data_IF_526990382444
#
_entry.id   IF_526990382444
#
_cell.length_a   1.000
_cell.length_b   1.000
_cell.length_c   1.000
_cell.angle_alpha   90.00
_cell.angle_beta   90.00
_cell.angle_gamma   90.00
#
_symmetry.space_group_name_H-M   'P 1'
#
loop_
_entity.id
_entity.type
_entity.pdbx_description
1 polymer ?
#
# COMPACT_ATOMS: atom_id res chain seq x y z
N UNK A 1 -21.42 -12.02 -27.39
CA UNK A 1 -20.48 -11.16 -28.70
C UNK A 1 -18.98 -11.37 -29.15
N UNK A 2 -18.73 -11.44 -30.27
CA UNK A 2 -17.64 -12.27 -30.74
C UNK A 2 -17.45 -11.09 -31.71
N UNK A 3 -16.24 -10.05 -31.99
CA UNK A 3 -15.94 -9.09 -32.07
C UNK A 3 -14.91 -9.42 -32.81
N UNK A 4 -14.65 -9.17 -34.66
CA UNK A 4 -13.52 -9.87 -34.94
C UNK A 4 -12.71 -8.47 -35.73
N UNK A 5 -11.76 -8.42 -35.39
CA UNK A 5 -10.46 -7.07 -35.84
C UNK A 5 -10.28 -7.25 -37.05
N UNK A 6 -10.03 -5.80 -37.07
CA UNK A 6 -9.54 -5.58 -39.04
C UNK A 6 -7.86 -6.09 -39.31
N UNK A 7 -7.79 -6.51 -40.18
CA UNK A 7 -7.20 -7.11 -40.87
C UNK A 7 -5.64 -6.06 -40.70
N UNK A 8 -5.72 -5.27 -40.28
CA UNK A 8 -4.77 -4.16 -40.40
C UNK A 8 -4.52 -3.51 -38.82
N UNK A 9 -5.24 -3.74 -38.01
CA UNK A 9 -5.00 -3.47 -36.76
C UNK A 9 -4.42 -4.00 -35.92
N UNK A 10 -3.13 -3.39 -35.13
CA UNK A 10 -2.13 -4.23 -34.31
C UNK A 10 -2.54 -4.79 -33.31
N UNK A 11 -2.00 -6.00 -33.09
CA UNK A 11 -2.71 -7.42 -31.99
C UNK A 11 -3.13 -6.87 -30.54
N UNK A 12 -2.20 -5.80 -30.34
CA UNK A 12 -2.53 -4.27 -29.18
C UNK A 12 -3.58 -3.50 -29.15
N UNK A 13 -3.79 -3.16 -29.70
CA UNK A 13 -5.44 -2.81 -29.85
C UNK A 13 -6.42 -3.16 -29.14
N UNK A 14 -6.52 -2.68 -27.81
CA UNK A 14 -7.80 -3.26 -26.97
C UNK A 14 -9.20 -2.44 -27.49
N UNK A 15 -10.30 -3.11 -28.16
CA UNK A 15 -11.29 -2.53 -28.12
C UNK A 15 -11.71 -2.39 -26.48
N UNK A 16 -12.58 -0.87 -26.06
CA UNK A 16 -13.64 -0.66 -25.61
C UNK A 16 -14.50 0.02 -25.51
N UNK A 17 -15.55 -1.12 -25.16
CA UNK A 17 -16.81 -0.57 -25.19
C UNK A 17 -17.05 0.50 -24.55
N UNK A 18 -18.21 1.93 -25.40
CA UNK A 18 -17.79 3.10 -24.56
C UNK A 18 -20.06 2.89 -24.03
N UNK A 19 -19.65 3.20 -23.05
CA UNK A 19 -21.42 3.23 -22.40
C UNK A 19 -21.54 1.89 -21.35
N UNK A 20 -22.69 2.07 -21.36
CA UNK A 20 -23.37 0.90 -20.08
C UNK A 20 -22.89 -0.58 -20.23
N UNK A 21 -22.85 -0.98 -18.82
CA UNK A 21 -22.00 -2.26 -19.38
C UNK A 21 -23.07 -3.31 -20.02
N UNK A 22 -22.54 -4.07 -21.43
CA UNK A 22 -23.08 -5.14 -21.32
C UNK A 22 -23.71 -6.23 -20.83
N UNK A 23 -24.70 -6.90 -20.96
CA UNK A 23 -25.29 -7.65 -19.97
C UNK A 23 -25.06 -9.50 -20.37
N UNK A 24 -24.32 -9.16 -21.66
CA UNK A 24 -23.40 -10.14 -22.33
C UNK A 24 -21.81 -10.42 -22.38
N UNK A 25 -20.92 -11.19 -22.00
CA UNK A 25 -19.69 -11.85 -22.33
C UNK A 25 -19.63 -10.64 -23.83
N UNK A 26 -18.33 -10.10 -23.76
CA UNK A 26 -18.00 -9.53 -25.57
C UNK A 26 -16.47 -9.60 -25.46
N UNK A 27 -16.09 -10.34 -26.47
CA UNK A 27 -15.14 -10.91 -26.91
C UNK A 27 -14.23 -10.68 -28.18
N UNK A 28 -13.38 -10.20 -28.13
CA UNK A 28 -12.28 -9.66 -29.35
C UNK A 28 -11.68 -10.90 -29.85
N UNK A 29 -11.91 -11.09 -30.90
CA UNK A 29 -10.84 -12.00 -31.35
C UNK A 29 -10.13 -11.76 -32.52
N UNK A 30 -8.39 -12.12 -32.96
CA UNK A 30 -8.06 -11.92 -34.27
C UNK A 30 -8.19 -11.76 -35.50
N UNK A 31 -7.99 -10.92 -36.72
CA UNK A 31 -8.73 -11.28 -37.70
C UNK A 31 -8.80 -12.88 -38.72
N UNK A 32 -7.72 -13.63 -38.10
CA UNK A 32 -7.34 -14.98 -38.98
C UNK A 32 -8.49 -15.79 -38.09
N UNK A 33 -8.62 -15.46 -37.13
CA UNK A 33 -9.13 -16.59 -36.22
C UNK A 33 -10.81 -16.62 -36.58
N UNK A 34 -11.49 -14.94 -36.43
CA UNK A 34 -12.48 -14.45 -36.56
C UNK A 34 -12.52 -14.85 -38.16
N UNK A 35 -11.80 -14.88 -38.59
CA UNK A 35 -12.12 -15.28 -39.78
C UNK A 35 -12.84 -16.71 -40.45
N UNK A 36 -11.87 -17.65 -39.45
CA UNK A 36 -12.06 -19.15 -39.67
C UNK A 36 -13.31 -19.45 -38.81
N UNK A 37 -13.84 -18.55 -37.76
CA UNK A 37 -15.16 -18.79 -37.27
C UNK A 37 -16.01 -18.28 -37.86
N UNK A 38 -15.99 -17.27 -38.73
CA UNK A 38 -16.92 -16.70 -39.92
C UNK A 38 -16.99 -17.93 -40.85
N UNK A 39 -16.45 -18.09 -41.62
CA UNK A 39 -16.48 -19.11 -42.79
C UNK A 39 -17.04 -20.53 -42.23
N UNK A 40 -16.76 -20.94 -40.48
CA UNK A 40 -17.60 -22.25 -40.09
C UNK A 40 -19.11 -21.87 -39.69
N UNK A 41 -19.28 -20.52 -39.50
CA UNK A 41 -20.72 -20.46 -39.24
C UNK A 41 -21.39 -20.24 -40.40
N UNK A 42 -20.43 -19.90 -41.85
CA UNK A 42 -21.46 -19.49 -42.79
C UNK A 42 -21.95 -20.91 -43.62
N UNK A 43 -21.07 -21.93 -43.67
CA UNK A 43 -21.17 -23.51 -43.76
C UNK A 43 -23.01 -24.00 -42.50
N UNK A 44 -23.32 -23.28 -41.94
CA UNK A 44 -24.38 -23.48 -41.08
C UNK A 44 -24.00 -23.27 -39.83
N UNK A 45 -24.75 -24.27 -38.82
CA UNK A 45 -24.97 -24.26 -37.42
C UNK A 45 -23.48 -24.33 -36.83
N UNK A 46 -22.98 -23.56 -36.18
CA UNK A 46 -21.62 -23.81 -36.10
C UNK A 46 -21.90 -23.85 -33.96
N UNK A 47 -21.29 -24.80 -33.41
CA UNK A 47 -21.19 -24.11 -31.67
C UNK A 47 -19.77 -23.87 -31.33
N UNK A 48 -20.06 -23.01 -30.71
CA UNK A 48 -18.53 -22.91 -29.97
C UNK A 48 -18.47 -22.91 -28.16
N UNK A 49 -17.42 -23.64 -28.30
CA UNK A 49 -16.99 -23.86 -26.99
C UNK A 49 -16.28 -22.83 -26.63
N UNK A 50 -16.39 -21.90 -25.14
CA UNK A 50 -15.44 -21.06 -24.97
C UNK A 50 -14.95 -21.36 -23.63
N UNK A 51 -13.84 -21.58 -23.50
CA UNK A 51 -13.31 -21.68 -21.47
C UNK A 51 -12.34 -20.20 -21.40
N UNK A 52 -13.05 -19.28 -20.44
CA UNK A 52 -12.21 -17.91 -20.60
C UNK A 52 -11.71 -18.23 -19.30
N UNK A 53 -10.56 -17.12 -18.92
CA UNK A 53 -9.73 -17.06 -18.11
C UNK A 53 -10.07 -15.29 -17.75
N UNK A 54 -10.48 -15.18 -17.18
CA UNK A 54 -11.10 -13.90 -16.63
C UNK A 54 -9.90 -12.80 -16.11
N UNK A 55 -8.90 -13.46 -15.17
CA UNK A 55 -7.53 -12.70 -15.44
C UNK A 55 -6.98 -13.38 -15.64
N UNK A 56 -5.50 -13.01 -15.94
CA UNK A 56 -4.19 -13.93 -16.05
C UNK A 56 -3.61 -14.32 -14.59
N UNK A 57 -3.42 -15.14 -14.35
CA UNK A 57 -2.74 -15.48 -12.46
C UNK A 57 -1.48 -15.16 -12.60
N UNK A 58 -0.81 -14.99 -13.99
CA UNK A 58 0.76 -14.40 -13.92
C UNK A 58 0.88 -13.39 -14.88
N UNK A 59 1.86 -12.47 -14.20
CA UNK A 59 2.31 -11.05 -14.66
C UNK A 59 4.07 -11.31 -15.09
N UNK A 60 3.98 -10.74 -16.28
CA UNK A 60 5.20 -10.20 -16.69
C UNK A 60 5.54 -9.11 -16.48
N UNK A 61 6.60 -8.17 -15.82
CA UNK A 61 7.18 -7.27 -15.60
C UNK A 61 8.06 -6.78 -16.27
N UNK A 62 8.44 -6.51 -17.61
CA UNK A 62 9.93 -6.71 -17.99
C UNK A 62 10.26 -5.05 -18.66
N UNK A 63 11.33 -4.94 -18.27
CA UNK A 63 12.33 -3.45 -18.66
C UNK A 63 13.64 -3.94 -18.99
N UNK A 64 13.76 -3.78 -20.27
CA UNK A 64 14.85 -4.45 -20.98
C UNK A 64 15.25 -3.08 -22.20
N UNK A 65 16.48 -2.97 -21.46
CA UNK A 65 17.55 -1.69 -22.54
C UNK A 65 18.33 -2.17 -23.13
N UNK A 66 18.43 -1.73 -24.26
CA UNK A 66 19.47 -1.86 -25.09
C UNK A 66 20.02 -0.04 -25.29
N UNK A 67 21.22 -0.03 -24.46
CA UNK A 67 21.84 1.22 -24.44
C UNK A 67 22.98 1.66 -25.47
N UNK A 68 22.33 2.90 -26.40
CA UNK A 68 23.70 3.18 -27.25
C UNK A 68 23.62 2.91 -28.82
N UNK A 69 22.64 1.97 -29.12
CA UNK A 69 22.50 1.11 -30.21
C UNK A 69 20.85 0.19 -29.76
N UNK A 70 20.68 0.27 -31.30
CA UNK A 70 19.62 -0.71 -31.79
C UNK A 70 20.00 -2.04 -31.87
N UNK A 71 19.69 -3.00 -31.49
CA UNK A 71 20.50 -4.52 -31.19
C UNK A 71 19.76 -5.34 -32.96
N UNK A 72 20.88 -5.61 -34.18
CA UNK A 72 20.51 -6.49 -35.11
C UNK A 72 19.31 -7.02 -34.93
N UNK A 73 19.32 -8.20 -33.50
CA UNK A 73 18.14 -8.85 -33.63
C UNK A 73 17.64 -8.75 -31.69
N UNK A 74 16.36 -8.04 -32.15
CA UNK A 74 15.78 -7.87 -30.60
C UNK A 74 14.93 -9.49 -30.40
N UNK A 75 15.45 -9.94 -29.48
CA UNK A 75 15.32 -11.36 -28.96
C UNK A 75 15.69 -11.00 -27.14
N UNK A 76 14.36 -10.63 -26.45
CA UNK A 76 14.66 -11.00 -24.95
C UNK A 76 13.83 -12.34 -24.56
N UNK A 77 14.84 -13.21 -23.67
CA UNK A 77 14.06 -14.36 -22.48
C UNK A 77 13.97 -14.06 -21.39
N UNK A 78 12.48 -14.18 -21.10
CA UNK A 78 12.33 -14.26 -19.69
C UNK A 78 12.66 -15.49 -18.74
N UNK A 79 13.79 -15.82 -18.27
CA UNK A 79 13.84 -16.57 -17.56
C UNK A 79 13.92 -16.38 -15.84
N UNK A 80 14.41 -17.28 -14.97
CA UNK A 80 14.48 -17.29 -13.77
C UNK A 80 15.78 -16.31 -13.21
N UNK A 81 16.89 -16.53 -14.26
CA UNK A 81 17.90 -16.00 -14.47
C UNK A 81 17.94 -14.41 -14.84
N UNK A 82 16.74 -13.48 -15.16
CA UNK A 82 16.76 -12.57 -15.26
C UNK A 82 15.55 -11.45 -15.16
N UNK A 83 14.85 -12.79 -14.34
CA UNK A 83 13.90 -12.03 -13.77
C UNK A 83 13.59 -12.59 -11.30
N UNK A 84 12.98 -11.50 -10.85
CA UNK A 84 12.29 -12.29 -9.48
C UNK A 84 11.11 -12.46 -9.90
N UNK A 85 10.70 -13.58 -8.83
CA UNK A 85 9.45 -14.34 -8.74
C UNK A 85 8.72 -14.12 -7.82
N UNK A 86 7.85 -12.80 -7.83
CA UNK A 86 6.77 -11.95 -6.30
C UNK A 86 5.63 -12.70 -6.23
N UNK A 87 5.00 -13.25 -5.33
CA UNK A 87 3.80 -13.24 -5.38
C UNK A 87 2.88 -12.31 -4.37
N UNK A 88 1.99 -11.47 -5.49
CA UNK A 88 1.55 -10.35 -5.07
C UNK A 88 0.23 -10.93 -4.50
N UNK A 89 -0.37 -10.58 -3.50
CA UNK A 89 -1.23 -10.26 -2.47
C UNK A 89 -1.56 -8.89 -2.95
N UNK A 90 -3.45 -8.62 -3.92
CA UNK A 90 -3.73 -7.76 -3.53
C UNK A 90 -5.13 -7.30 -2.39
N UNK A 91 -5.32 -6.89 -1.46
CA UNK A 91 -5.78 -6.62 -0.16
C UNK A 91 -7.56 -6.54 -0.73
N UNK A 92 -8.34 -6.95 0.19
CA UNK A 92 -9.38 -6.27 -0.26
C UNK A 92 -9.70 -5.08 0.49
N UNK A 93 -10.21 -4.65 -0.30
CA UNK A 93 -10.39 -2.61 -0.21
C UNK A 93 -11.62 -2.16 0.17
N UNK A 94 -12.52 -2.89 0.00
CA UNK A 94 -14.27 -2.76 -0.76
C UNK A 94 -13.98 -2.52 -1.99
N UNK A 95 -13.76 -2.02 -2.77
CA UNK A 95 -14.00 -2.39 -4.36
C UNK A 95 -13.43 -3.06 -4.77
N UNK A 96 -14.16 -3.56 -5.74
CA UNK A 96 -13.43 -5.33 -6.51
C UNK A 96 -13.09 -5.16 -7.26
N UNK A 97 -12.21 -3.52 -7.17
CA UNK A 97 -10.88 -3.57 -8.37
C UNK A 97 -10.01 -1.96 -7.86
N UNK A 98 -8.88 -2.88 -7.82
CA UNK A 98 -7.93 -1.37 -7.78
C UNK A 98 -7.03 -0.81 -9.71
N UNK A 99 -6.54 -0.04 -9.66
CA UNK A 99 -5.56 0.28 -10.73
C UNK A 99 -4.25 -0.11 -10.23
N UNK A 100 -3.75 -0.82 -11.03
CA UNK A 100 -2.37 -0.87 -10.95
C UNK A 100 -1.70 -0.36 -11.92
N UNK A 101 -0.12 -0.16 -11.10
CA UNK A 101 0.93 1.04 -11.86
C UNK A 101 2.29 0.24 -11.51
N UNK A 102 3.34 -0.22 -12.30
CA UNK A 102 4.32 -0.74 -12.09
C UNK A 102 5.36 0.33 -12.76
N UNK A 103 6.08 1.14 -12.39
CA UNK A 103 7.19 1.90 -13.13
C UNK A 103 8.67 1.30 -13.44
N UNK A 104 9.44 1.44 -13.91
CA UNK A 104 11.03 0.89 -14.18
C UNK A 104 11.65 1.61 -15.24
N UNK A 105 12.97 1.90 -14.07
CA UNK A 105 13.71 2.83 -14.94
C UNK A 105 15.00 1.98 -14.92
N UNK A 106 16.45 2.56 -15.05
CA UNK A 106 17.72 2.53 -15.23
C UNK A 106 18.25 3.75 -14.33
N UNK A 107 19.39 3.70 -13.08
CA UNK A 107 19.82 4.22 -12.60
C UNK A 107 19.98 5.79 -13.66
N UNK A 108 20.15 5.64 -15.07
CA UNK A 108 20.73 6.99 -15.11
C UNK A 108 19.82 7.34 -16.41
N UNK A 109 18.54 6.75 -16.02
CA UNK A 109 17.67 7.19 -16.91
C UNK A 109 16.69 8.34 -16.43
N UNK A 110 16.67 9.57 -16.48
CA UNK A 110 15.48 11.33 -15.35
C UNK A 110 14.17 10.51 -15.49
N UNK A 111 13.43 9.40 -15.59
CA UNK A 111 12.47 9.44 -15.72
C UNK A 111 11.62 8.07 -15.65
N UNK A 112 10.88 7.73 -14.89
CA UNK A 112 10.34 6.26 -15.16
C UNK A 112 9.02 5.64 -16.38
N UNK A 113 9.26 4.73 -16.54
CA UNK A 113 8.22 4.57 -17.53
C UNK A 113 7.37 3.20 -17.11
N UNK A 114 6.22 2.94 -17.44
CA UNK A 114 5.32 1.71 -17.34
C UNK A 114 4.66 1.68 -18.50
N UNK A 115 4.20 0.65 -19.01
CA UNK A 115 3.31 0.14 -19.64
C UNK A 115 1.69 0.69 -19.76
N UNK A 116 0.89 1.21 -18.91
CA UNK A 116 0.01 2.16 -18.58
C UNK A 116 -0.42 1.80 -17.37
N UNK A 117 -1.82 1.39 -17.18
CA UNK A 117 -3.00 0.93 -16.28
C UNK A 117 -3.81 -0.49 -16.24
N UNK A 118 -3.39 -0.76 -15.07
CA UNK A 118 -3.95 -2.36 -15.22
C UNK A 118 -4.70 -2.24 -13.97
N UNK A 119 -6.00 -2.89 -14.35
CA UNK A 119 -7.23 -3.26 -13.39
C UNK A 119 -6.88 -4.79 -13.01
N UNK A 120 -7.09 -4.78 -11.64
CA UNK A 120 -6.30 -5.87 -10.73
C UNK A 120 -7.63 -5.93 -9.65
N UNK A 121 -8.10 -7.32 -9.24
CA UNK A 121 -9.18 -7.78 -9.18
C UNK A 121 -8.26 -7.59 -7.07
N UNK A 122 -9.38 -7.00 -6.35
CA UNK A 122 -8.52 -6.77 -4.89
C UNK A 122 -9.36 -8.27 -4.13
N UNK A 123 -8.48 -8.33 -2.93
CA UNK A 123 -9.09 -9.76 -2.41
C UNK A 123 -8.25 -11.04 -2.90
N UNK A 124 -7.48 -11.11 -3.85
CA UNK A 124 -6.66 -11.81 -4.91
C UNK A 124 -5.13 -12.16 -4.74
N UNK A 125 -4.85 -13.26 -5.43
CA UNK A 125 -3.31 -13.34 -5.42
C UNK A 125 -2.68 -13.55 -6.98
N UNK A 126 -1.77 -12.63 -7.25
CA UNK A 126 -1.38 -13.03 -8.52
C UNK A 126 0.33 -13.66 -8.56
N UNK A 127 0.87 -14.25 -9.33
CA UNK A 127 2.23 -14.13 -9.67
C UNK A 127 2.62 -13.67 -10.67
N UNK A 128 4.00 -12.70 -10.18
CA UNK A 128 4.27 -11.56 -11.19
C UNK A 128 5.94 -12.15 -11.09
N UNK A 129 6.69 -11.97 -12.25
CA UNK A 129 7.72 -11.89 -12.85
C UNK A 129 8.25 -10.28 -12.97
N UNK A 130 9.21 -10.18 -11.94
CA UNK A 130 9.89 -8.50 -12.72
C UNK A 130 11.30 -8.38 -12.40
N UNK A 131 11.42 -8.24 -13.94
CA UNK A 131 12.77 -8.53 -14.59
C UNK A 131 13.74 -7.08 -13.35
N UNK A 132 15.27 -8.40 -13.41
CA UNK A 132 16.30 -7.85 -12.45
C UNK A 132 17.00 -7.11 -13.29
N UNK A 133 18.48 -7.21 -12.73
CA UNK A 133 19.43 -6.86 -13.81
C UNK A 133 19.73 -4.90 -13.35
N UNK A 134 19.24 -4.55 -12.16
CA UNK A 134 19.82 -3.13 -12.15
C UNK A 134 18.96 -2.21 -12.36
N UNK A 135 17.54 -2.76 -12.81
CA UNK A 135 16.12 -1.88 -13.08
C UNK A 135 16.04 -1.59 -11.28
N UNK A 136 15.39 -0.56 -11.35
CA UNK A 136 14.61 0.50 -10.01
C UNK A 136 13.40 -0.24 -10.95
N UNK A 137 12.06 0.13 -9.62
CA UNK A 137 11.04 -0.64 -10.08
C UNK A 137 10.31 0.05 -8.70
N UNK A 138 9.35 0.80 -9.25
CA UNK A 138 7.98 1.08 -8.43
C UNK A 138 6.79 0.92 -8.40
N UNK A 139 5.91 -0.13 -7.26
CA UNK A 139 4.55 -0.70 -7.77
C UNK A 139 3.81 0.31 -7.09
N UNK A 140 2.66 0.75 -7.51
CA UNK A 140 1.33 0.91 -7.18
C UNK A 140 0.21 0.48 -7.50
N UNK A 141 -0.92 -0.04 -5.99
CA UNK A 141 -1.98 0.37 -6.39
C UNK A 141 -2.76 1.25 -5.52
N UNK A 142 -3.31 1.39 -6.72
CA UNK A 142 -4.30 2.66 -6.30
C UNK A 142 -6.15 2.66 -6.50
N UNK A 143 -7.17 3.41 -6.02
CA UNK A 143 -8.39 2.99 -5.86
C UNK A 143 -8.79 3.64 -7.25
N UNK A 144 -10.12 3.40 -7.45
CA UNK A 144 -10.55 3.56 -8.71
C UNK A 144 -12.15 3.94 -8.51
N UNK A 145 -12.56 4.97 -9.31
CA UNK A 145 -14.11 5.19 -9.48
C UNK A 145 -14.67 4.20 -10.11
N UNK A 146 -14.31 3.27 -11.19
CA UNK A 146 -14.70 2.65 -11.97
C UNK A 146 -14.02 1.79 -12.47
N UNK A 147 -14.13 0.79 -13.50
CA UNK A 147 -13.80 -0.09 -13.92
C UNK A 147 -12.70 0.20 -15.43
N UNK A 148 -13.08 1.34 -15.60
CA UNK A 148 -12.23 1.48 -17.19
C UNK A 148 -10.76 2.35 -16.62
N UNK A 149 -9.88 1.86 -17.74
CA UNK A 149 -8.82 2.29 -17.26
C UNK A 149 -8.38 4.24 -17.16
N UNK A 150 -9.34 4.97 -17.67
CA UNK A 150 -9.00 6.25 -17.86
C UNK A 150 -10.18 7.03 -16.36
N UNK A 151 -10.91 5.76 -15.87
CA UNK A 151 -11.65 6.21 -14.41
C UNK A 151 -10.70 7.40 -13.46
N UNK A 152 -11.31 8.01 -12.88
CA UNK A 152 -10.01 8.60 -11.50
C UNK A 152 -10.12 7.73 -10.81
N UNK A 153 -8.18 7.82 -10.30
CA UNK A 153 -7.80 7.75 -9.62
C UNK A 153 -8.20 8.55 -8.23
N UNK A 154 -8.11 7.84 -7.05
CA UNK A 154 -8.96 8.32 -5.53
C UNK A 154 -7.88 8.06 -4.55
N UNK A 155 -6.35 8.12 -4.92
CA UNK A 155 -5.62 7.62 -3.93
C UNK A 155 -5.07 5.87 -3.76
N UNK A 156 -4.62 5.82 -2.58
CA UNK A 156 -4.42 4.37 -2.69
C UNK A 156 -2.39 4.63 -1.75
N UNK A 157 -1.86 3.39 -2.39
CA UNK A 157 -0.39 3.03 -1.89
C UNK A 157 0.83 2.49 -2.56
N UNK A 158 1.48 3.37 -2.74
CA UNK A 158 2.67 3.28 -3.20
C UNK A 158 3.73 2.48 -2.80
N UNK A 159 4.92 2.13 -3.18
CA UNK A 159 6.54 1.76 -2.39
C UNK A 159 7.04 2.43 -2.61
N UNK A 160 8.39 2.48 -1.95
CA UNK A 160 9.19 2.91 -1.99
C UNK A 160 9.61 2.65 -3.71
N UNK A 161 11.05 2.64 -3.96
CA UNK A 161 11.66 2.93 -5.32
C UNK A 161 12.52 1.33 -4.82
N UNK A 162 12.41 0.63 -5.61
CA UNK A 162 13.19 -1.07 -5.02
C UNK A 162 14.15 -1.19 -5.96
N UNK A 163 14.41 -2.43 -6.13
CA UNK A 163 15.70 -3.33 -6.84
C UNK A 163 15.37 -5.19 -6.56
N UNK A 164 14.97 -5.45 -7.73
CA UNK A 164 14.54 -7.02 -7.78
C UNK A 164 16.06 -7.52 -7.98
N UNK A 165 16.36 -8.86 -7.24
CA UNK A 165 17.73 -9.81 -7.60
C UNK A 165 17.17 -10.72 -8.67
N UNK A 166 17.97 -10.93 -9.88
CA UNK A 166 17.71 -12.57 -10.15
C UNK A 166 17.23 -13.81 -9.82
N UNK A 167 16.51 -14.77 -9.97
CA UNK A 167 15.85 -15.76 -8.75
C UNK A 167 15.53 -15.75 -7.08
N UNK A 168 15.67 -14.28 -7.23
CA UNK A 168 14.51 -14.25 -5.64
C UNK A 168 13.26 -14.25 -5.86
N UNK A 169 12.51 -14.99 -4.62
CA UNK A 169 11.54 -14.74 -4.38
C UNK A 169 10.84 -14.66 -3.66
N UNK A 170 9.72 -13.54 -3.35
CA UNK A 170 9.40 -12.77 -2.47
C UNK A 170 7.75 -13.00 -2.66
N UNK A 171 7.40 -12.33 -1.18
CA UNK A 171 5.75 -12.17 -1.19
C UNK A 171 5.63 -10.97 -0.45
N UNK A 172 4.50 -9.75 -1.37
CA UNK A 172 4.24 -8.85 -1.59
C UNK A 172 2.67 -8.74 -1.08
N UNK A 173 2.24 -8.00 0.13
CA UNK A 173 0.72 -7.73 0.19
C UNK A 173 0.26 -6.39 0.57
N UNK A 174 -0.61 -5.74 -0.34
CA UNK A 174 -1.00 -4.64 -0.62
C UNK A 174 -2.13 -4.54 0.09
N UNK A 175 -2.32 -2.93 1.09
CA UNK A 175 -3.37 -3.52 2.01
C UNK A 175 -3.61 -4.25 2.97
N UNK A 176 -2.28 -4.81 3.47
CA UNK A 176 -2.13 -5.97 4.44
C UNK A 176 -2.36 -4.64 5.86
N UNK A 177 -3.26 -5.21 6.81
CA UNK A 177 -3.69 -4.59 7.74
C UNK A 177 -2.38 -4.87 8.72
N UNK A 178 -2.14 -3.52 9.51
CA UNK A 178 -3.27 -2.83 9.94
C UNK A 178 -2.78 -1.27 9.36
N UNK A 179 -3.92 -0.67 8.70
CA UNK A 179 -3.25 0.69 7.79
C UNK A 179 -3.75 1.73 9.00
N UNK A 180 -2.37 2.43 8.74
CA UNK A 180 -2.56 3.65 9.67
C UNK A 180 -1.75 5.02 9.39
N UNK A 181 -1.54 6.01 9.89
CA UNK A 181 -0.36 7.23 10.15
C UNK A 181 1.15 6.54 10.34
N UNK A 182 2.13 6.44 9.41
CA UNK A 182 3.22 6.05 10.45
C UNK A 182 4.52 6.55 9.55
N UNK A 183 5.67 6.68 10.20
CA UNK A 183 7.07 6.60 8.96
C UNK A 183 7.26 5.04 8.64
N UNK A 184 7.55 5.01 7.69
CA UNK A 184 7.72 3.91 6.56
C UNK A 184 9.33 3.52 7.39
N UNK A 185 9.57 1.71 7.03
CA UNK A 185 10.94 1.51 7.80
C UNK A 185 11.59 2.07 6.93
N UNK A 186 12.02 2.17 5.78
CA UNK A 186 12.99 2.70 4.47
C UNK A 186 12.08 3.85 3.94
N UNK A 187 13.14 4.32 3.24
CA UNK A 187 12.88 5.15 2.06
C UNK A 187 12.40 6.40 2.61
N UNK A 188 11.83 7.47 2.26
CA UNK A 188 11.49 8.92 2.58
C UNK A 188 9.63 8.79 2.24
N UNK A 189 8.86 10.07 3.65
CA UNK A 189 9.52 10.84 4.00
C UNK A 189 10.49 10.28 5.41
N UNK A 190 10.72 11.10 6.32
CA UNK A 190 11.82 10.70 7.51
C UNK A 190 11.84 11.72 8.33
N UNK A 191 10.53 12.63 9.58
CA UNK A 191 10.11 13.46 10.01
C UNK A 191 11.34 14.05 10.45
N UNK A 192 12.25 15.17 10.87
CA UNK A 192 13.42 15.63 10.87
C UNK A 192 12.91 17.41 11.08
N UNK A 193 14.35 17.69 12.17
CA UNK A 193 14.33 18.91 12.24
C UNK A 193 15.79 19.18 12.05
N UNK A 194 15.52 20.63 11.56
CA UNK A 194 16.77 21.54 10.93
C UNK A 194 16.20 23.10 11.88
N UNK A 195 17.69 23.05 12.42
CA UNK A 195 17.45 24.86 13.31
C UNK A 195 16.52 24.61 14.12
N UNK A 196 15.92 25.98 14.03
CA UNK A 196 14.39 26.12 14.21
C UNK A 196 13.25 25.81 13.72
N UNK A 197 13.15 24.66 12.69
CA UNK A 197 12.48 24.05 12.31
C UNK A 197 12.29 22.84 12.34
N UNK A 198 10.50 21.94 12.00
CA UNK A 198 10.41 20.80 12.23
C UNK A 198 9.99 20.54 10.82
N UNK A 199 10.38 19.32 9.98
CA UNK A 199 9.36 18.68 9.13
C UNK A 199 8.71 17.35 9.48
N UNK A 200 7.60 17.39 9.94
CA UNK A 200 6.41 15.95 10.38
C UNK A 200 5.78 15.38 9.20
N UNK A 201 6.29 15.23 7.96
CA UNK A 201 5.78 14.83 7.47
C UNK A 201 5.48 13.13 7.65
N UNK A 202 4.09 13.05 8.09
CA UNK A 202 4.64 11.22 8.13
C UNK A 202 2.96 11.18 6.93
N UNK A 203 3.13 10.42 6.05
CA UNK A 203 2.15 9.45 5.45
C UNK A 203 1.05 8.91 6.16
N UNK A 204 -0.33 9.17 5.41
CA UNK A 204 -1.25 8.87 6.87
C UNK A 204 -1.64 7.50 6.02
N UNK A 205 -1.39 6.86 5.11
CA UNK A 205 -2.06 5.53 5.34
C UNK A 205 -0.38 4.99 4.98
N UNK A 206 -0.16 3.82 6.03
CA UNK A 206 0.86 3.14 5.16
C UNK A 206 0.60 1.80 5.69
N UNK A 207 0.54 0.25 5.16
CA UNK A 207 0.11 -0.95 5.50
C UNK A 207 1.33 -1.37 6.41
N UNK A 208 0.99 -3.08 6.42
CA UNK A 208 1.65 -3.94 7.06
C UNK A 208 3.05 -4.20 6.34
N UNK A 209 3.19 -3.79 5.29
CA UNK A 209 4.19 -3.96 4.00
C UNK A 209 5.44 -2.79 4.25
N UNK A 210 4.66 -1.74 4.09
CA UNK A 210 5.29 -0.44 4.47
C UNK A 210 4.73 0.26 3.23
N UNK A 211 4.07 -0.29 2.13
CA UNK A 211 3.18 0.44 1.12
C UNK A 211 2.47 1.80 1.91
N UNK A 212 2.86 3.00 1.27
CA UNK A 212 2.25 4.46 2.13
C UNK A 212 1.76 4.72 0.77
N UNK A 213 0.82 6.09 1.06
CA UNK A 213 -0.07 6.86 0.51
C UNK A 213 -0.41 7.95 1.28
N UNK A 214 -1.69 8.91 1.02
CA UNK A 214 -1.33 10.60 1.23
C UNK A 214 -2.89 11.04 1.03
N UNK A 215 -3.50 11.17 2.04
CA UNK A 215 -4.74 11.66 2.24
C UNK A 215 -5.22 12.74 0.87
N UNK A 216 -4.50 13.31 1.29
CA UNK A 216 -4.99 14.50 -0.52
C UNK A 216 -5.00 13.80 -1.56
N UNK A 217 -4.25 12.71 -1.82
CA UNK A 217 -4.64 11.99 -2.76
C UNK A 217 -5.83 11.29 -3.66
N UNK A 218 -6.58 11.19 -2.17
CA UNK A 218 -7.51 10.76 -1.80
C UNK A 218 -8.56 11.50 -2.03
N UNK A 219 -8.89 12.77 -2.43
CA UNK A 219 -10.06 13.48 -2.50
C UNK A 219 -10.79 13.53 -1.71
N UNK A 220 -11.99 13.84 -1.67
CA UNK A 220 -13.18 13.34 -0.64
C UNK A 220 -13.21 12.21 -0.15
N UNK A 221 -12.35 11.20 -0.61
CA UNK A 221 -12.61 9.84 -0.26
C UNK A 221 -11.82 9.88 1.63
N UNK A 222 -11.01 10.43 1.83
CA UNK A 222 -10.47 10.86 2.76
C UNK A 222 -10.39 12.31 3.63
N UNK A 223 -10.28 12.30 4.79
CA UNK A 223 -9.70 13.41 5.42
C UNK A 223 -8.90 13.24 6.59
N UNK A 224 -7.93 14.27 6.89
CA UNK A 224 -7.19 14.67 7.77
C UNK A 224 -6.83 15.52 8.76
N UNK A 225 -6.77 15.33 10.01
CA UNK A 225 -6.55 16.34 10.91
C UNK A 225 -5.27 16.27 11.77
N UNK A 226 -4.01 17.48 11.62
CA UNK A 226 -2.76 16.99 12.59
C UNK A 226 -2.38 18.31 12.92
N UNK A 227 -2.29 18.41 13.68
CA UNK A 227 -2.01 18.84 14.73
C UNK A 227 -0.61 19.11 15.77
N UNK A 228 0.40 19.80 16.20
CA UNK A 228 1.50 19.88 16.61
C UNK A 228 1.27 20.87 17.56
N UNK A 229 1.59 20.65 19.19
CA UNK A 229 2.08 20.71 20.81
C UNK A 229 2.99 21.34 20.94
N UNK A 230 3.75 22.02 21.22
CA UNK A 230 4.69 21.75 22.38
C UNK A 230 4.81 22.25 23.55
N UNK A 231 4.95 21.54 24.39
CA UNK A 231 4.75 21.72 25.93
C UNK A 231 3.55 21.72 26.54
N UNK A 232 2.70 21.01 25.70
CA UNK A 232 1.32 21.56 26.34
C UNK A 232 0.37 22.34 24.97
N UNK A 233 1.08 23.28 24.41
CA UNK A 233 0.18 24.18 23.70
C UNK A 233 0.15 23.93 21.93
N UNK A 234 -0.78 24.05 21.27
CA UNK A 234 -0.88 23.81 20.09
C UNK A 234 0.28 25.22 19.45
N UNK A 235 0.90 24.72 18.52
CA UNK A 235 1.63 25.45 17.76
C UNK A 235 1.41 25.29 16.10
N UNK A 236 0.99 24.84 15.62
CA UNK A 236 0.74 24.33 14.46
C UNK A 236 -0.56 23.27 14.11
N UNK A 237 -1.21 24.02 13.12
CA UNK A 237 -2.16 23.07 11.95
C UNK A 237 -1.80 22.94 11.01
N UNK A 238 -1.51 20.95 10.31
CA UNK A 238 -1.46 20.54 9.14
C UNK A 238 -2.40 19.97 9.13
N UNK A 239 -3.42 20.15 8.76
CA UNK A 239 -4.64 19.41 8.44
C UNK A 239 -4.41 20.04 6.88
N UNK A 240 -4.34 21.20 5.92
CA UNK A 240 -4.36 21.56 4.47
C UNK A 240 -2.74 20.70 4.26
N UNK A 241 -2.30 20.53 4.61
CA UNK A 241 -0.63 20.00 4.59
C UNK A 241 0.82 20.18 4.92
N UNK A 242 1.35 19.17 4.89
CA UNK A 242 2.64 19.14 5.81
C UNK A 242 3.48 20.20 5.20
N UNK A 243 3.62 21.17 5.94
CA UNK A 243 4.59 22.11 5.94
C UNK A 243 5.77 22.15 7.33
N UNK A 244 6.66 22.83 6.83
CA UNK A 244 7.50 23.04 8.02
C UNK A 244 7.23 23.38 9.03
N UNK A 245 6.97 23.29 10.24
CA UNK A 245 6.64 24.16 11.30
C UNK A 245 7.90 24.98 12.26
N UNK A 246 7.66 26.39 12.59
CA UNK A 246 8.88 26.76 13.11
C UNK A 246 8.47 26.42 14.35
N UNK A 247 9.91 26.59 15.26
CA UNK A 247 10.21 26.24 16.67
C UNK A 247 11.42 27.08 17.36
N UNK A 248 11.72 26.94 18.35
CA UNK A 248 12.68 27.52 19.25
C UNK A 248 14.28 26.20 19.64
N UNK A 249 15.17 27.28 19.82
CA UNK A 249 16.34 26.30 20.22
C UNK A 249 16.23 25.43 21.06
N UNK A 250 15.65 25.91 22.41
CA UNK A 250 15.51 25.14 23.59
C UNK A 250 14.82 23.92 23.50
N UNK A 251 15.07 22.91 24.23
CA UNK A 251 14.78 21.51 24.60
C UNK A 251 13.23 21.76 24.37
N UNK A 252 12.53 21.13 24.24
CA UNK A 252 10.81 21.04 24.38
C UNK A 252 9.90 19.49 24.22
N UNK A 253 9.59 19.31 24.41
CA UNK A 253 8.50 18.31 24.41
C UNK A 253 7.28 18.72 23.81
N UNK A 254 7.60 18.04 22.30
CA UNK A 254 6.82 17.82 21.16
C UNK A 254 5.33 16.67 21.49
N UNK A 255 3.77 16.98 20.73
CA UNK A 255 2.93 16.16 20.43
C UNK A 255 2.84 16.70 19.34
N UNK A 256 2.37 15.49 18.28
CA UNK A 256 2.06 15.56 16.83
C UNK A 256 1.00 14.03 16.66
N UNK A 257 -0.38 14.74 16.57
CA UNK A 257 -1.69 14.37 16.44
C UNK A 257 -2.11 14.53 15.43
N UNK A 258 -1.98 13.45 14.21
CA UNK A 258 -3.10 12.70 13.34
C UNK A 258 -4.09 11.66 13.17
N UNK A 259 -5.24 12.35 13.25
CA UNK A 259 -6.76 11.71 13.02
C UNK A 259 -6.78 11.26 11.29
N UNK A 260 -7.20 10.07 10.66
CA UNK A 260 -7.92 9.85 9.64
C UNK A 260 -9.32 9.61 9.72
N UNK A 261 -10.01 9.78 8.50
CA UNK A 261 -11.29 9.36 8.26
C UNK A 261 -10.98 9.28 6.77
N UNK A 262 -12.30 7.82 6.13
CA UNK A 262 -11.82 6.91 4.98
C UNK A 262 -13.31 6.98 4.66
N UNK A 263 -13.80 7.18 2.82
CA UNK A 263 -15.28 6.33 3.20
C UNK A 263 -15.03 4.93 2.99
N UNK A 264 -15.81 4.57 3.25
CA UNK A 264 -16.18 2.48 3.20
C UNK A 264 -16.04 2.02 2.17
N UNK A 265 -16.60 2.98 0.94
CA UNK A 265 -16.18 2.49 -0.42
C UNK A 265 -15.11 2.08 -1.14
N UNK A 266 -13.64 2.64 -0.37
CA UNK A 266 -13.04 2.43 -1.13
C UNK A 266 -11.54 1.99 0.33
N UNK A 267 -12.06 1.95 1.07
CA UNK A 267 -11.49 0.98 2.46
C UNK A 267 -12.49 0.48 3.37
N UNK A 268 -12.54 -0.65 3.41
CA UNK A 268 -13.07 -2.20 4.20
C UNK A 268 -12.40 -1.81 5.66
N UNK A 269 -10.93 -1.31 5.38
CA UNK A 269 -10.91 -1.34 6.90
C UNK A 269 -10.03 -0.38 7.27
N UNK A 270 -9.73 -0.38 8.41
CA UNK A 270 -9.42 1.16 8.82
C UNK A 270 -9.86 2.13 8.47
N UNK A 271 -11.18 2.56 8.72
CA UNK A 271 -11.86 3.23 8.43
C UNK A 271 -11.71 4.72 9.09
N UNK A 272 -11.12 4.94 10.31
CA UNK A 272 -10.52 6.00 11.03
C UNK A 272 -9.59 5.20 11.78
N UNK A 273 -8.20 6.95 11.76
CA UNK A 273 -7.64 5.96 12.97
C UNK A 273 -7.05 7.68 13.85
N UNK A 274 -6.73 7.55 15.03
CA UNK A 274 -6.46 8.67 15.79
C UNK A 274 -4.81 7.96 16.21
N UNK A 275 -3.97 9.05 15.68
CA UNK A 275 -2.28 8.71 16.02
C UNK A 275 -1.62 9.75 16.58
N UNK A 276 -0.80 9.79 18.03
CA UNK A 276 -0.15 10.83 18.71
C UNK A 276 1.05 10.44 19.14
N UNK A 277 1.77 10.48 18.60
CA UNK A 277 3.25 10.53 19.33
C UNK A 277 4.12 12.02 20.12
N UNK A 278 4.60 11.78 21.02
CA UNK A 278 5.29 12.57 22.10
C UNK A 278 6.62 12.05 21.52
N UNK A 279 7.60 13.36 22.03
CA UNK A 279 9.07 13.54 21.60
C UNK A 279 9.70 14.56 22.42
N UNK A 280 10.73 14.21 22.35
CA UNK A 280 11.77 15.63 22.86
C UNK A 280 12.29 16.36 21.74
N UNK A 281 13.09 17.05 21.32
CA UNK A 281 13.53 17.76 20.63
C UNK A 281 14.35 19.01 21.08
N UNK A 282 15.51 19.81 20.89
CA UNK A 282 16.19 20.68 20.40
C UNK A 282 17.24 20.89 19.67
N UNK A 283 17.23 22.48 19.07
CA UNK A 283 18.34 22.73 17.94
C UNK A 283 19.26 21.68 17.77
N UNK A 284 19.40 21.20 16.58
CA UNK A 284 21.05 20.24 16.68
C UNK A 284 21.75 21.39 16.45
N UNK A 285 23.24 21.01 16.71
CA UNK A 285 24.62 21.64 17.08
C UNK A 285 24.84 22.23 15.38
N UNK A 286 24.15 21.33 14.73
CA UNK A 286 24.79 21.62 12.98
C UNK A 286 23.77 21.64 12.24
N UNK A 287 23.75 22.32 10.66
CA UNK A 287 22.74 22.60 9.66
C UNK A 287 22.11 20.94 8.74
N UNK A 288 22.76 19.97 9.30
CA UNK A 288 22.22 19.28 8.86
C UNK A 288 20.84 18.81 9.21
N UNK A 289 19.98 18.08 8.67
CA UNK A 289 18.53 17.40 8.97
C UNK A 289 18.99 16.81 10.26
N UNK A 290 18.19 16.59 11.32
CA UNK A 290 18.32 15.48 12.37
C UNK A 290 16.90 14.83 12.28
N UNK A 291 16.83 13.29 12.31
CA UNK A 291 16.25 12.36 12.34
C UNK A 291 15.07 12.83 13.41
N UNK A 292 13.66 12.39 13.42
CA UNK A 292 12.99 13.20 14.98
C UNK A 292 12.56 11.31 15.46
N UNK A 293 12.48 10.92 16.86
CA UNK A 293 12.24 10.03 17.19
C UNK A 293 10.73 9.86 17.67
N UNK A 294 10.07 9.84 16.58
CA UNK A 294 8.41 9.61 15.89
C UNK A 294 8.43 8.19 16.78
N UNK A 295 8.36 7.31 17.70
CA UNK A 295 8.28 5.91 17.97
C UNK A 295 7.22 5.58 16.75
N UNK A 296 7.34 4.05 16.13
CA UNK A 296 6.45 3.59 15.52
C UNK A 296 5.74 2.18 16.31
N UNK A 297 4.98 2.01 15.89
CA UNK A 297 4.06 0.73 16.31
C UNK A 297 3.86 -0.33 14.82
N UNK A 298 4.70 -1.28 14.50
CA UNK A 298 4.16 -2.05 12.82
C UNK A 298 3.79 -2.99 13.51
N UNK A 299 2.56 -3.83 12.70
CA UNK A 299 1.55 -4.37 13.50
C UNK A 299 1.88 -5.73 12.14
N UNK A 300 2.13 -7.29 12.64
CA UNK A 300 1.39 -8.35 12.47
C UNK A 300 0.33 -9.39 12.96
N UNK A 301 -0.85 -8.94 11.87
CA UNK A 301 -1.50 -9.79 11.83
C UNK A 301 -1.73 -11.05 10.91
N UNK A 302 -1.90 -12.73 11.37
CA UNK A 302 -2.08 -13.27 10.54
C UNK A 302 -3.45 -13.59 10.00
N UNK A 303 -3.65 -12.53 8.84
CA UNK A 303 -4.76 -12.16 7.81
C UNK A 303 -4.68 -12.91 6.38
N UNK A 304 -5.72 -13.25 5.80
CA UNK A 304 -5.84 -13.79 4.71
C UNK A 304 -5.19 -12.35 3.98
N UNK A 305 -5.42 -12.75 2.05
CA UNK A 305 -5.82 -11.33 1.66
C UNK A 305 -6.61 -11.03 1.70
N UNK A 306 -7.99 -10.90 2.16
CA UNK A 306 -9.04 -10.11 2.29
C UNK A 306 -9.19 -9.25 3.65
N UNK A 307 -7.96 -9.63 4.55
CA UNK A 307 -7.77 -8.66 5.58
C UNK A 307 -7.93 -9.54 7.11
N UNK A 308 -8.68 -10.50 6.60
CA UNK A 308 -9.53 -11.48 7.68
C UNK A 308 -8.67 -12.45 8.59
N UNK A 309 -9.00 -12.59 9.66
CA UNK A 309 -8.51 -13.78 10.39
C UNK A 309 -9.63 -14.50 11.19
N UNK A 310 -9.45 -16.38 10.99
CA UNK A 310 -10.87 -17.17 11.68
C UNK A 310 -11.07 -16.87 13.26
N UNK A 311 -12.37 -16.41 13.02
CA UNK A 311 -12.62 -15.46 14.24
C UNK A 311 -13.52 -16.18 15.57
N UNK A 312 -13.07 -17.75 15.02
CA UNK A 312 -14.13 -18.39 16.29
C UNK A 312 -12.85 -19.13 17.37
N UNK A 313 -11.35 -18.42 16.84
CA UNK A 313 -10.40 -18.84 18.25
C UNK A 313 -9.64 -17.57 18.71
N UNK A 314 -8.92 -17.44 19.51
CA UNK A 314 -8.00 -16.43 19.77
C UNK A 314 -6.93 -16.30 18.67
N UNK A 315 -6.48 -15.44 18.46
CA UNK A 315 -4.81 -15.36 17.32
C UNK A 315 -4.08 -14.48 18.01
N UNK A 316 -2.85 -14.43 17.58
CA UNK A 316 -1.83 -13.76 18.12
C UNK A 316 -1.64 -12.40 17.29
N UNK A 317 -1.50 -11.34 17.59
CA UNK A 317 -1.34 -10.04 17.00
C UNK A 317 0.44 -9.47 17.48
N UNK A 318 0.63 -9.58 16.30
CA UNK A 318 2.50 -9.20 16.65
C UNK A 318 2.78 -7.62 16.34
N UNK A 319 3.54 -7.34 17.60
CA UNK A 319 3.87 -5.84 17.48
C UNK A 319 5.48 -5.69 17.45
N UNK A 320 5.89 -5.00 16.60
CA UNK A 320 7.67 -4.53 16.62
C UNK A 320 7.31 -2.85 16.80
N UNK A 321 8.30 -2.26 17.73
CA UNK A 321 8.47 -1.25 18.22
C UNK A 321 9.85 -0.81 17.19
N UNK A 322 9.95 0.57 16.52
CA UNK A 322 11.15 0.63 15.95
C UNK A 322 11.25 2.51 16.14
N UNK A 323 12.24 2.86 15.61
CA UNK A 323 12.41 4.42 15.65
C UNK A 323 12.30 4.49 13.93
N UNK A 324 12.34 5.87 13.35
CA UNK A 324 12.67 6.28 11.89
C UNK A 324 14.36 6.23 12.02
N UNK A 325 14.29 5.84 10.49
CA UNK A 325 15.90 5.74 9.91
C UNK A 325 16.70 6.70 10.54
N UNK A 326 17.69 6.61 11.00
CA UNK A 326 18.75 7.69 11.58
C UNK A 326 18.90 7.69 13.02
N UNK A 327 17.44 7.33 13.61
CA UNK A 327 17.53 7.22 15.12
C UNK A 327 17.35 6.01 16.09
N UNK A 328 18.43 5.91 16.79
CA UNK A 328 18.45 4.84 17.49
C UNK A 328 17.36 3.64 17.82
N UNK A 329 17.59 2.39 18.08
CA UNK A 329 16.29 1.47 18.23
C UNK A 329 16.02 2.13 19.98
N UNK A 330 14.37 1.52 19.99
CA UNK A 330 13.76 1.64 21.19
C UNK A 330 14.49 1.03 22.59
N UNK A 331 14.29 1.43 23.70
CA UNK A 331 15.24 0.63 24.84
C UNK A 331 14.30 0.93 25.82
N UNK A 332 13.96 -0.23 27.12
CA UNK A 332 13.36 -0.31 27.95
C UNK A 332 11.62 0.67 27.86
N UNK A 333 11.11 -0.34 26.99
CA UNK A 333 10.32 -0.34 26.27
C UNK A 333 9.22 -0.76 27.09
N UNK A 334 7.42 -0.51 26.91
CA UNK A 334 6.47 -1.04 27.10
C UNK A 334 5.51 -0.64 25.92
N UNK A 335 4.11 -1.80 26.08
CA UNK A 335 3.32 -2.12 25.38
C UNK A 335 2.13 -2.30 25.94
N UNK A 336 0.91 -1.35 25.55
CA UNK A 336 -0.60 -1.79 26.07
C UNK A 336 -1.09 -1.87 24.74
N UNK A 337 -1.96 -3.37 25.18
CA UNK A 337 -3.23 -2.92 23.61
C UNK A 337 -4.68 -3.80 24.43
N UNK A 338 -5.29 -2.76 23.47
CA UNK A 338 -6.82 -2.50 24.19
C UNK A 338 -7.46 -3.26 22.51
N UNK A 339 -8.53 -3.91 22.94
CA UNK A 339 -9.46 -4.42 21.57
C UNK A 339 -10.78 -4.17 21.78
N UNK A 340 -11.02 -4.12 20.77
CA UNK A 340 -12.76 -3.57 20.41
C UNK A 340 -13.44 -4.38 19.73
N UNK A 341 -14.52 -4.97 19.64
CA UNK A 341 -15.31 -5.71 17.91
C UNK A 341 -17.14 -5.20 18.43
N UNK A 342 -17.13 -3.73 18.53
CA UNK A 342 -18.20 -3.16 18.44
C UNK A 342 -18.35 -1.79 17.59
N UNK A 343 -16.76 -1.59 16.97
CA UNK A 343 -16.46 -0.06 16.37
C UNK A 343 -15.96 0.62 17.05
N UNK A 344 -15.05 0.23 18.29
CA UNK A 344 -14.90 1.55 19.51
C UNK A 344 -15.22 1.47 20.30
N UNK A 345 -16.62 1.11 20.71
CA UNK A 345 -17.98 1.70 21.34
C UNK A 345 -17.30 1.20 23.12
N UNK A 346 -16.62 -0.14 23.01
CA UNK A 346 -16.05 -0.86 24.35
C UNK A 346 -14.70 -0.98 23.75
N UNK A 347 -13.65 -1.00 25.21
CA UNK A 347 -12.21 -1.70 25.18
C UNK A 347 -12.39 -2.40 25.80
N UNK A 348 -11.62 -3.88 25.58
CA UNK A 348 -10.79 -4.51 26.90
C UNK A 348 -9.25 -4.37 26.16
N UNK A 349 -8.66 -4.69 27.75
CA UNK A 349 -7.16 -4.69 27.51
C UNK A 349 -7.05 -6.15 27.37
N UNK A 350 -6.38 -7.04 26.27
CA UNK A 350 -5.67 -8.18 26.12
C UNK A 350 -4.33 -7.93 26.31
N UNK A 351 -3.96 -9.35 27.25
CA UNK A 351 -2.17 -9.77 27.42
C UNK A 351 -1.98 -9.55 26.22
N UNK A 352 -0.42 -8.67 26.83
CA UNK A 352 0.64 -8.75 26.11
C UNK A 352 1.81 -9.33 26.91
N UNK A 353 2.46 -10.17 25.45
CA UNK A 353 4.04 -10.69 26.04
C UNK A 353 4.91 -10.30 25.42
N UNK A 354 6.18 -10.46 25.60
CA UNK A 354 7.29 -10.02 24.98
C UNK A 354 8.12 -8.71 25.53
N UNK A 355 9.56 -8.53 24.73
CA UNK A 355 10.33 -7.64 25.62
C UNK A 355 11.18 -6.40 24.71
N UNK A 356 11.92 -6.15 24.47
CA UNK A 356 12.75 -5.07 23.87
C UNK A 356 11.74 -4.25 23.00
N UNK A 357 11.87 -4.95 21.69
CA UNK A 357 11.37 -4.17 20.54
C UNK A 357 10.46 -4.69 19.96
N UNK A 358 10.08 -6.63 20.59
CA UNK A 358 8.91 -7.53 20.11
C UNK A 358 8.06 -7.71 21.19
N UNK A 359 6.50 -7.59 20.45
CA UNK A 359 5.73 -7.99 21.62
C UNK A 359 4.50 -8.51 20.61
N UNK A 360 3.67 -9.91 21.35
CA UNK A 360 2.42 -10.55 20.82
C UNK A 360 1.68 -10.22 21.40
N UNK A 361 0.07 -9.54 20.99
CA UNK A 361 -1.24 -9.47 21.97
C UNK A 361 -1.68 -10.92 21.59
N UNK A 362 -2.56 -11.29 22.66
CA UNK A 362 -3.70 -12.09 22.48
C UNK A 362 -4.88 -11.57 22.70
N UNK A 363 -5.46 -11.69 21.00
CA UNK A 363 -6.99 -11.16 20.83
C UNK A 363 -7.77 -12.33 20.56
N UNK A 364 -9.05 -11.98 21.67
CA UNK A 364 -9.95 -12.59 22.06
C UNK A 364 -10.47 -13.54 20.27
N UNK A 365 -11.91 -14.19 20.93
CA UNK A 365 -12.41 -14.81 20.14
C UNK A 365 -13.22 -13.28 19.55
N UNK A 366 -13.71 -13.60 18.56
CA UNK A 366 -15.16 -12.67 17.97
C UNK A 366 -15.84 -12.82 16.99
N UNK A 367 -16.11 -11.62 16.67
CA UNK A 367 -16.92 -11.85 15.35
C UNK A 367 -16.84 -10.19 14.76
N UNK A 368 -17.47 -9.92 13.48
CA UNK A 368 -17.03 -9.08 12.54
C UNK A 368 -16.06 -8.27 12.45
N UNK A 369 -15.45 -6.48 13.11
CA UNK A 369 -14.31 -6.49 12.84
C UNK A 369 -13.43 -6.54 14.28
N UNK A 370 -12.04 -5.72 14.25
CA UNK A 370 -11.41 -5.61 15.24
C UNK A 370 -10.92 -4.54 15.30
N UNK A 371 -11.16 -3.72 16.30
CA UNK A 371 -10.45 -2.02 16.11
C UNK A 371 -9.43 -2.76 17.47
N UNK A 372 -8.29 -1.81 17.41
CA UNK A 372 -7.13 -1.64 17.97
C UNK A 372 -7.28 -0.36 18.68
N UNK A 373 -6.45 -0.28 19.84
CA UNK A 373 -6.10 0.91 20.81
C UNK A 373 -4.10 0.43 21.22
N UNK A 374 -3.54 0.50 21.15
CA UNK A 374 -2.24 0.52 21.24
C UNK A 374 -1.76 1.85 21.90
N UNK A 375 -0.80 1.71 22.81
CA UNK A 375 0.14 2.51 23.45
C UNK A 375 1.69 1.94 23.72
N UNK A 376 2.28 2.67 23.20
CA UNK A 376 3.61 2.08 23.67
C UNK A 376 4.60 3.23 23.76
N UNK A 377 5.50 3.30 24.80
CA UNK A 377 6.73 3.92 25.21
C UNK A 377 8.39 3.26 25.18
N UNK A 378 8.83 4.14 25.39
CA UNK A 378 10.54 3.63 25.54
C UNK A 378 10.94 4.91 26.53
N UNK A 379 12.03 4.45 27.15
CA UNK A 379 12.97 5.10 28.05
C UNK A 379 13.49 6.29 27.75
N UNK A 380 13.43 6.60 27.02
CA UNK A 380 13.59 8.08 26.52
C UNK A 380 12.45 8.99 26.75
N UNK A 381 11.56 8.49 26.90
CA UNK A 381 10.21 9.18 27.34
C UNK A 381 9.34 9.29 25.66
N UNK A 382 10.12 8.32 24.68
CA UNK A 382 9.45 8.81 23.22
C UNK A 382 8.13 7.97 23.45
N UNK A 383 6.84 7.96 22.98
CA UNK A 383 5.71 7.27 22.47
C UNK A 383 5.00 7.61 21.45
N UNK A 384 4.08 6.59 21.44
CA UNK A 384 2.84 6.41 20.38
C UNK A 384 1.49 5.84 20.76
N UNK A 385 0.28 6.46 20.97
CA UNK A 385 -0.75 6.15 21.07
C UNK A 385 -1.80 6.23 19.83
N UNK A 386 -1.86 4.73 19.27
CA UNK A 386 -2.67 4.79 17.87
C UNK A 386 -3.61 3.91 18.46
N UNK A 387 -5.23 4.17 17.75
CA UNK A 387 -6.47 3.71 17.46
C UNK A 387 -6.67 3.42 16.14
N UNK A 388 -7.12 2.32 15.83
CA UNK A 388 -7.18 1.96 14.30
C UNK A 388 -8.81 1.43 14.61
N UNK A 389 -9.73 2.27 14.44
CA UNK A 389 -11.13 1.01 14.04
C UNK A 389 -11.13 0.64 13.03
N UNK A 390 -11.82 -0.60 13.17
CA UNK A 390 -11.52 -1.80 12.10
C UNK A 390 -10.54 -1.93 11.52
N UNK A 391 -9.43 -2.52 11.98
CA UNK A 391 -7.71 -2.34 11.71
C UNK A 391 -8.12 -4.15 10.95
N UNK A 392 -8.99 -4.56 11.27
CA UNK A 392 -8.94 -5.78 10.49
C UNK A 392 -10.58 -6.75 10.98
N UNK A 393 -10.96 -7.95 9.91
CA UNK A 393 -11.91 -8.64 10.20
C UNK A 393 -11.50 -9.97 10.84
N UNK A 394 -13.21 -10.33 11.50
CA UNK A 394 -13.15 -12.12 11.86
C UNK A 394 -14.27 -12.66 10.89
N UNK A 395 -13.85 -14.02 10.49
CA UNK A 395 -15.00 -14.61 9.66
C UNK A 395 -14.89 -16.02 10.24
#
# INVERSE_FOLDING_TARGET
>A
MLIVRPADSSAWTVWRPTGERLPIPALVVAYDDGQRLLAAARKGRATLELTLTVESPYLYDVWQVSKGRVPQRVVHRVTAGNTAEVRVGYGDTGAPWANEQRFGWRPWQEYSWNDGRRMVRTGTTRQEFVSAGGNWWQHRVLHTLGFDLWSKLVGGLTEQPRRYAADDRETESWYAPVVRPAVPATGTPVPTRTGDRLDLRVPEFVDADGHHGWARESGESATVEARVSRDGQQIADLSDGWTPVPTTAAAARYRLDVSTRRSSEQWRWATRTDTAWQFTSARPAGTAAVPLPLLQVDYRVPADVRGTVPGGRPHRLGLTLRQPAGVPAPTGTSVRVEVSHDGGRTWRTVPVLGHGTRFTALVPAGRGAVSLRVRAADRAGDSVEQTVIDAYGLR
#
